data_IF_685676025678
#
_entry.id   IF_685676025678
#
_cell.length_a   1.000
_cell.length_b   1.000
_cell.length_c   1.000
_cell.angle_alpha   90.00
_cell.angle_beta   90.00
_cell.angle_gamma   90.00
#
_symmetry.space_group_name_H-M   'P 1'
#
loop_
_entity.id
_entity.type
_entity.pdbx_description
1 polymer ?
#
# COMPACT_ATOMS: atom_id res chain seq x y z
N UNK A 1 11.88 -10.26 9.47
CA UNK A 1 10.73 -10.08 9.14
C UNK A 1 10.58 -9.27 7.84
N UNK A 2 9.18 -9.84 7.04
CA UNK A 2 9.08 -8.82 5.70
C UNK A 2 8.29 -7.80 6.28
N UNK A 3 7.93 -6.38 5.43
CA UNK A 3 7.52 -5.44 5.98
C UNK A 3 6.97 -4.84 5.26
N UNK A 4 5.29 -4.89 5.09
CA UNK A 4 4.32 -4.38 3.85
C UNK A 4 3.60 -2.70 4.57
N UNK A 5 4.03 -2.40 3.68
CA UNK A 5 3.19 -0.84 4.10
C UNK A 5 1.73 -0.41 2.74
N UNK A 6 1.28 -0.38 3.27
CA UNK A 6 -0.19 -0.26 2.50
C UNK A 6 -0.61 1.59 2.65
N UNK A 7 0.32 2.44 1.90
CA UNK A 7 -0.02 3.67 1.96
C UNK A 7 -0.96 3.81 1.16
N UNK A 8 -2.12 5.24 1.54
CA UNK A 8 -3.50 5.87 1.06
C UNK A 8 -3.35 7.07 1.55
N UNK A 9 -4.73 7.21 0.51
CA UNK A 9 -5.19 9.36 0.85
C UNK A 9 -6.26 9.02 1.88
N UNK A 10 -6.56 9.55 2.40
CA UNK A 10 -7.54 9.35 3.56
C UNK A 10 -7.70 8.01 4.45
N UNK A 11 -9.20 8.30 5.03
CA UNK A 11 -9.79 7.19 6.13
C UNK A 11 -10.53 6.49 5.63
N UNK A 12 -10.85 5.32 5.38
CA UNK A 12 -12.19 4.20 5.40
C UNK A 12 -13.15 4.61 6.48
N UNK A 13 -14.19 5.11 5.99
CA UNK A 13 -15.21 5.64 7.21
C UNK A 13 -16.19 4.39 7.59
N UNK A 14 -16.27 3.45 5.99
CA UNK A 14 -17.52 2.26 6.85
C UNK A 14 -16.97 0.80 7.35
N UNK A 15 -17.98 1.06 8.87
CA UNK A 15 -17.23 0.02 9.63
C UNK A 15 -17.06 -1.22 9.39
N UNK A 16 -17.94 -1.61 8.39
CA UNK A 16 -17.39 -3.00 7.74
C UNK A 16 -16.41 -3.84 6.87
N UNK A 17 -16.22 -2.34 6.66
CA UNK A 17 -14.82 -1.87 5.71
C UNK A 17 -13.15 -2.42 6.73
N UNK A 18 -13.67 -1.60 7.82
CA UNK A 18 -12.27 -1.60 8.80
C UNK A 18 -12.13 -2.80 9.17
N UNK A 19 -13.13 -3.06 9.94
CA UNK A 19 -13.05 -4.53 10.33
C UNK A 19 -12.70 -5.62 9.72
N UNK A 20 -13.08 -5.78 8.36
CA UNK A 20 -12.49 -6.65 6.98
C UNK A 20 -11.43 -6.23 7.56
N UNK A 21 -10.56 -5.43 7.13
CA UNK A 21 -9.30 -4.99 6.86
C UNK A 21 -8.30 -5.29 8.93
N UNK A 22 -9.14 -4.80 9.60
CA UNK A 22 -8.40 -5.62 10.91
C UNK A 22 -8.82 -6.70 10.65
N UNK A 23 -8.83 -7.43 10.40
CA UNK A 23 -8.85 -9.12 10.32
C UNK A 23 -8.19 -9.55 9.42
N UNK A 24 -7.88 -9.37 7.95
CA UNK A 24 -6.52 -9.41 7.28
C UNK A 24 -5.58 -8.93 7.93
N UNK A 25 -5.75 -8.06 8.58
CA UNK A 25 -4.09 -7.50 8.78
C UNK A 25 -3.28 -8.05 10.15
N UNK A 26 -4.29 -8.48 11.25
CA UNK A 26 -4.28 -9.76 12.42
C UNK A 26 -3.76 -10.96 11.89
N UNK A 27 -4.43 -11.73 10.56
CA UNK A 27 -4.31 -12.58 9.81
C UNK A 27 -2.69 -12.89 9.24
N UNK A 28 -2.12 -11.57 9.06
CA UNK A 28 -1.10 -11.26 8.36
C UNK A 28 0.05 -11.20 9.19
N UNK A 29 -0.10 -10.33 10.62
CA UNK A 29 0.70 -10.14 11.72
C UNK A 29 1.60 -11.41 11.95
N UNK A 30 1.08 -12.71 11.33
CA UNK A 30 2.09 -13.86 12.07
C UNK A 30 3.20 -13.84 11.43
N UNK A 31 3.13 -13.24 9.63
CA UNK A 31 3.83 -13.92 8.63
C UNK A 31 4.61 -12.37 8.52
N UNK A 32 3.89 -11.24 8.00
CA UNK A 32 5.13 -9.80 8.01
C UNK A 32 4.39 -8.94 9.12
N UNK A 33 5.23 -7.82 9.00
CA UNK A 33 4.85 -6.73 9.86
C UNK A 33 4.00 -6.14 8.74
N UNK A 34 2.97 -5.43 8.91
CA UNK A 34 2.06 -4.17 8.14
C UNK A 34 1.60 -3.52 8.69
N UNK A 35 2.16 -1.82 8.12
CA UNK A 35 1.28 -0.91 8.41
C UNK A 35 0.50 -0.47 7.54
N UNK A 36 -0.40 0.45 7.78
CA UNK A 36 -1.41 0.83 6.98
C UNK A 36 -1.35 2.37 7.25
N UNK A 37 -0.51 3.34 6.35
CA UNK A 37 -0.04 4.84 6.31
C UNK A 37 -0.95 5.36 5.72
N UNK A 38 -2.20 6.70 6.24
CA UNK A 38 -2.72 7.45 5.76
C UNK A 38 -2.45 8.74 5.67
N UNK A 39 -3.08 9.28 4.51
CA UNK A 39 -2.30 10.79 4.01
C UNK A 39 -3.09 11.25 4.44
N UNK A 40 -3.46 12.70 4.72
CA UNK A 40 -5.03 13.11 4.66
C UNK A 40 -4.81 13.69 2.89
N UNK A 41 -6.67 14.06 2.61
CA UNK A 41 -6.68 14.19 1.50
C UNK A 41 -6.41 15.89 1.08
N UNK A 42 -6.09 16.16 -0.26
CA UNK A 42 -6.11 17.65 -0.30
C UNK A 42 -7.04 18.04 -0.60
N UNK A 43 -7.38 19.50 -0.46
CA UNK A 43 -8.08 20.52 -0.90
C UNK A 43 -8.63 21.18 -1.90
N UNK A 44 -7.77 21.29 -2.88
CA UNK A 44 -7.40 22.19 -3.91
C UNK A 44 -8.67 21.77 -4.98
N UNK A 45 -9.29 23.10 -5.39
CA UNK A 45 -10.44 22.68 -5.94
C UNK A 45 -10.01 22.04 -7.17
N UNK A 46 -8.53 22.24 -7.91
CA UNK A 46 -8.37 21.90 -9.18
C UNK A 46 -8.18 20.49 -8.64
N UNK A 47 -8.88 18.97 -9.69
CA UNK A 47 -8.44 17.73 -9.81
C UNK A 47 -6.87 17.33 -10.09
N UNK A 48 -6.68 18.13 -10.64
CA UNK A 48 -4.78 17.88 -11.05
C UNK A 48 -3.97 18.52 -10.03
N UNK A 49 -4.10 19.34 -9.28
CA UNK A 49 -3.75 19.75 -8.39
C UNK A 49 -3.81 19.05 -7.00
N UNK A 50 -5.16 18.75 -7.16
CA UNK A 50 -5.28 16.98 -5.65
C UNK A 50 -4.33 16.18 -6.10
N UNK A 51 -4.46 15.55 -7.46
CA UNK A 51 -3.68 14.70 -7.57
C UNK A 51 -2.09 14.74 -7.59
N UNK A 52 -1.59 15.65 -7.81
CA UNK A 52 -0.15 16.08 -7.49
C UNK A 52 0.24 16.29 -6.20
N UNK A 53 -0.41 17.21 -5.05
CA UNK A 53 0.11 17.29 -3.86
C UNK A 53 -0.39 15.55 -3.37
N UNK A 54 -1.65 15.43 -3.60
CA UNK A 54 -1.73 13.28 -2.69
C UNK A 54 -0.41 12.61 -3.16
N UNK A 55 -0.21 12.77 -4.46
CA UNK A 55 1.27 12.13 -4.74
C UNK A 55 2.01 12.16 -4.26
N UNK A 56 2.42 13.36 -3.90
CA UNK A 56 3.37 14.38 -3.27
C UNK A 56 3.68 13.52 -2.03
N UNK A 57 2.77 13.66 -1.39
CA UNK A 57 2.31 13.37 0.19
C UNK A 57 2.80 11.67 0.31
N UNK A 58 2.19 10.77 -0.72
CA UNK A 58 2.29 9.57 -0.76
C UNK A 58 3.95 9.14 -0.82
N UNK A 59 4.41 9.88 -1.86
CA UNK A 59 5.89 9.00 -2.22
C UNK A 59 6.67 9.85 -1.12
N UNK A 60 6.20 10.64 -0.02
CA UNK A 60 7.00 10.89 1.29
C UNK A 60 7.43 9.72 2.20
N UNK A 61 6.28 8.95 2.06
CA UNK A 61 6.04 8.00 3.32
C UNK A 61 6.18 6.71 2.44
N UNK A 62 7.01 6.77 1.43
CA UNK A 62 7.94 5.71 0.88
C UNK A 62 8.96 5.77 0.97
N UNK A 63 9.44 4.35 1.52
CA UNK A 63 11.53 4.44 1.73
C UNK A 63 11.70 4.16 0.73
N UNK A 64 13.11 4.48 0.54
CA UNK A 64 14.02 4.65 -1.15
C UNK A 64 14.38 3.09 -1.17
N UNK A 65 14.16 2.34 0.15
CA UNK A 65 14.92 1.01 -0.40
C UNK A 65 13.18 -0.34 -0.18
N UNK A 66 11.83 0.51 -0.26
CA UNK A 66 10.52 0.07 -0.79
C UNK A 66 10.80 -0.61 -2.33
N UNK A 67 10.03 -1.92 -2.20
CA UNK A 67 9.62 -2.36 -3.41
C UNK A 67 8.60 -1.28 -3.69
N UNK A 68 8.36 -0.66 -4.54
CA UNK A 68 6.75 -0.63 -4.58
C UNK A 68 5.94 -0.18 -5.65
N UNK A 69 5.21 -1.22 -5.29
CA UNK A 69 3.99 -1.52 -6.14
C UNK A 69 2.52 -0.42 -6.19
N UNK A 70 2.33 0.11 -7.17
CA UNK A 70 1.04 0.75 -8.12
C UNK A 70 -0.34 0.07 -7.85
N UNK A 71 -1.26 0.40 -7.10
CA UNK A 71 -2.50 -0.35 -7.21
C UNK A 71 -3.31 0.60 -8.13
N UNK A 72 -3.30 0.29 -9.65
CA UNK A 72 -3.79 1.46 -10.83
C UNK A 72 -4.74 0.54 -11.13
N UNK A 73 -5.71 1.50 -11.68
CA UNK A 73 -6.77 0.53 -12.83
C UNK A 73 -6.46 0.28 -13.88
N UNK A 74 -5.88 0.97 -14.03
CA UNK A 74 -5.15 0.71 -15.70
C UNK A 74 -3.90 -0.15 -15.56
N UNK A 75 -3.46 -0.81 -14.32
CA UNK A 75 -2.55 -1.34 -14.27
C UNK A 75 -2.61 -2.52 -15.45
N UNK A 76 -1.78 -3.81 -15.15
CA UNK A 76 -2.03 -4.92 -15.14
C UNK A 76 -3.15 -6.35 -14.09
N UNK A 77 -3.70 -6.51 -14.62
CA UNK A 77 -4.52 -7.73 -13.60
C UNK A 77 -3.36 -8.96 -13.36
N UNK A 78 -3.34 -9.33 -12.05
CA UNK A 78 -2.69 -10.63 -11.79
C UNK A 78 -3.49 -11.27 -10.64
N UNK A 79 -3.52 -12.25 -10.47
CA UNK A 79 -3.89 -13.34 -9.67
C UNK A 79 -3.28 -13.15 -8.52
N UNK A 80 -3.75 -13.53 -7.31
CA UNK A 80 -3.14 -13.69 -5.90
C UNK A 80 -1.81 -14.48 -5.94
N UNK A 81 -1.91 -15.71 -6.87
CA UNK A 81 -0.94 -16.64 -6.78
C UNK A 81 0.64 -16.10 -7.46
N UNK A 82 0.14 -15.22 -8.59
CA UNK A 82 1.39 -14.45 -9.20
C UNK A 82 2.03 -13.30 -8.20
N UNK A 83 0.87 -12.58 -7.35
CA UNK A 83 1.42 -11.65 -6.32
C UNK A 83 2.44 -12.49 -5.29
N UNK A 84 2.08 -13.52 -4.71
CA UNK A 84 2.89 -14.29 -3.70
C UNK A 84 4.42 -14.64 -4.25
N UNK A 85 4.44 -15.02 -6.01
CA UNK A 85 5.60 -15.31 -6.64
C UNK A 85 6.31 -14.33 -6.77
N UNK A 86 5.64 -13.12 -7.21
CA UNK A 86 6.67 -11.78 -7.47
C UNK A 86 6.92 -11.33 -5.79
N UNK A 87 6.22 -11.50 -5.05
CA UNK A 87 6.76 -11.04 -3.48
C UNK A 87 7.83 -12.07 -3.26
N UNK A 88 7.79 -13.24 -3.33
CA UNK A 88 8.76 -13.94 -2.73
C UNK A 88 9.89 -14.11 -3.97
N UNK A 89 9.83 -13.92 -5.02
CA UNK A 89 10.70 -13.48 -5.97
C UNK A 89 12.11 -12.19 -5.66
N UNK A 90 11.25 -11.46 -5.15
CA UNK A 90 11.65 -10.13 -4.82
C UNK A 90 12.72 -10.87 -3.31
N UNK A 91 11.45 -11.00 -2.38
CA UNK A 91 12.60 -11.55 -1.62
C UNK A 91 13.80 -11.67 -1.48
N UNK A 92 14.19 -13.36 -2.11
CA UNK A 92 14.97 -13.93 -2.23
C UNK A 92 16.31 -13.13 -3.21
N UNK A 93 15.55 -11.88 -3.60
CA UNK A 93 16.66 -10.72 -4.69
C UNK A 93 17.36 -10.39 -3.17
N UNK A 94 16.89 -10.01 -1.96
CA UNK A 94 17.06 -9.39 -0.78
C UNK A 94 16.05 -8.03 -0.81
N UNK A 95 14.98 -8.30 -1.05
CA UNK A 95 13.67 -7.24 -0.53
C UNK A 95 13.23 -6.89 0.14
N UNK A 96 13.06 -6.49 1.51
CA UNK A 96 12.54 -7.10 2.83
C UNK A 96 11.29 -5.69 2.89
N UNK A 97 10.86 -4.91 2.14
CA UNK A 97 10.55 -4.01 2.04
C UNK A 97 9.31 -3.79 1.35
N UNK A 98 8.22 -3.64 0.82
CA UNK A 98 6.78 -3.70 -0.40
C UNK A 98 6.27 -2.52 0.35
N UNK A 99 5.88 -1.80 -0.71
CA UNK A 99 4.97 -0.69 -0.21
C UNK A 99 3.84 -0.59 -1.57
N UNK A 100 2.37 -0.48 -0.89
CA UNK A 100 1.47 -0.85 -1.77
C UNK A 100 0.69 0.57 -1.83
#
# INVERSE_FOLDING_TARGET
>A
MMHFNIVCVGKIKEAYLQSAIADYVTRLSKYVKIDIIEVPEDNSPQMDKRIEKEGEMLMKRISASSCVVALDLHGKEISSEKLASFISDKAVSGVSEFSF
#
